data_IF_518059867372
#
_entry.id   IF_518059867372
#
_cell.length_a   1.000
_cell.length_b   1.000
_cell.length_c   1.000
_cell.angle_alpha   90.00
_cell.angle_beta   90.00
_cell.angle_gamma   90.00
#
_symmetry.space_group_name_H-M   'P 1'
#
loop_
_entity.id
_entity.type
_entity.pdbx_description
1 polymer ?
#
# COMPACT_ATOMS: atom_id res chain seq x y z
N UNK A 1 -8.40 12.75 27.61
CA UNK A 1 -7.15 12.24 26.41
C UNK A 1 -7.30 13.48 25.82
N UNK A 2 -5.77 13.79 25.18
CA UNK A 2 -4.97 15.01 25.41
C UNK A 2 -5.63 14.85 23.58
N UNK A 3 -4.94 15.68 23.05
CA UNK A 3 -5.25 15.89 21.38
C UNK A 3 -4.28 15.16 20.76
N UNK A 4 -3.03 15.45 21.19
CA UNK A 4 -2.07 14.14 20.77
C UNK A 4 -2.66 12.62 21.09
N UNK A 5 -3.31 12.05 21.95
CA UNK A 5 -4.17 11.14 22.11
C UNK A 5 -5.32 10.43 21.45
N UNK A 6 -5.56 11.71 21.34
CA UNK A 6 -6.78 11.40 20.04
C UNK A 6 -6.65 11.24 18.40
N UNK A 7 -5.38 12.11 18.58
CA UNK A 7 -4.94 11.97 16.99
C UNK A 7 -4.36 10.51 16.99
N UNK A 8 -3.64 9.92 17.43
CA UNK A 8 -2.86 8.99 17.78
C UNK A 8 -4.15 8.16 18.18
N UNK A 9 -5.36 7.85 18.81
CA UNK A 9 -6.55 6.91 18.63
C UNK A 9 -6.57 6.69 17.36
N UNK A 10 -7.24 7.74 16.53
CA UNK A 10 -7.71 8.11 15.29
C UNK A 10 -6.94 7.12 14.30
N UNK A 11 -5.55 7.53 13.99
CA UNK A 11 -4.62 6.68 13.30
C UNK A 11 -5.13 4.96 13.89
N UNK A 12 -4.77 4.26 14.92
CA UNK A 12 -4.77 2.92 15.63
C UNK A 12 -6.05 2.82 15.60
N UNK A 13 -7.35 3.28 15.31
CA UNK A 13 -8.88 2.80 15.17
C UNK A 13 -8.45 2.38 13.29
N UNK A 14 -8.35 3.61 12.71
CA UNK A 14 -8.16 3.04 11.20
C UNK A 14 -7.16 2.15 10.59
N UNK A 15 -6.23 1.79 11.22
CA UNK A 15 -5.46 0.84 11.16
C UNK A 15 -5.86 -0.68 11.70
N UNK A 16 -6.04 -0.79 12.68
CA UNK A 16 -6.91 -1.66 13.53
C UNK A 16 -8.49 -2.26 12.59
N UNK A 17 -8.86 -1.69 11.98
CA UNK A 17 -9.83 -2.05 10.77
C UNK A 17 -9.06 -2.52 9.48
N UNK A 18 -7.99 -2.58 9.35
CA UNK A 18 -6.89 -3.44 8.49
C UNK A 18 -6.58 -3.99 8.79
N UNK A 19 -6.33 -4.49 9.65
CA UNK A 19 -5.37 -5.54 10.42
C UNK A 19 -3.96 -4.73 10.54
N UNK A 20 -4.04 -3.80 10.47
CA UNK A 20 -2.18 -3.75 10.43
C UNK A 20 -2.10 -3.11 12.04
N UNK A 21 -0.49 -3.04 12.39
CA UNK A 21 0.00 -2.98 14.12
C UNK A 21 -0.07 -1.35 13.90
N UNK A 22 -0.46 -1.19 15.41
CA UNK A 22 -1.17 0.21 16.07
C UNK A 22 0.46 1.19 15.97
N UNK A 23 0.70 2.65 15.32
CA UNK A 23 1.14 3.20 15.66
C UNK A 23 1.92 3.64 17.24
N UNK A 24 3.16 3.86 17.63
CA UNK A 24 3.53 4.64 18.57
C UNK A 24 3.62 6.17 18.28
N UNK A 25 3.64 7.09 19.36
CA UNK A 25 3.75 8.62 18.98
C UNK A 25 5.42 8.48 19.39
N UNK A 26 6.36 8.74 18.41
CA UNK A 26 7.49 9.66 18.51
C UNK A 26 7.88 11.17 18.89
N UNK A 27 8.59 11.56 20.31
CA UNK A 27 8.55 13.08 20.78
C UNK A 27 9.96 13.62 19.04
N UNK A 28 10.81 13.09 19.15
CA UNK A 28 11.83 13.20 17.97
C UNK A 28 10.63 14.02 16.67
N UNK A 29 10.23 12.72 16.01
CA UNK A 29 8.96 13.17 15.16
C UNK A 29 8.37 14.38 15.40
N UNK A 30 7.94 14.40 16.36
CA UNK A 30 6.70 15.99 16.39
C UNK A 30 7.64 17.02 16.66
N UNK A 31 9.11 16.72 17.11
CA UNK A 31 9.88 18.06 16.98
C UNK A 31 10.21 18.10 15.45
N UNK A 32 10.26 17.26 14.48
CA UNK A 32 10.54 17.64 13.64
C UNK A 32 9.20 18.23 12.69
N UNK A 33 8.22 17.70 13.05
CA UNK A 33 7.05 18.15 12.70
C UNK A 33 6.76 19.70 12.92
N UNK A 34 7.06 20.27 14.12
CA UNK A 34 6.94 21.34 14.92
C UNK A 34 7.80 22.37 13.89
N UNK A 35 8.57 22.22 13.80
CA UNK A 35 9.71 22.53 13.08
C UNK A 35 9.55 23.06 11.84
N UNK A 36 9.17 22.47 11.07
CA UNK A 36 8.41 22.45 10.03
C UNK A 36 6.85 23.09 9.69
N UNK A 37 5.93 22.99 10.78
CA UNK A 37 4.92 23.83 11.33
C UNK A 37 4.91 25.47 11.39
N UNK A 38 5.85 25.30 12.07
CA UNK A 38 6.56 26.87 12.23
C UNK A 38 7.43 27.66 11.41
N UNK A 39 7.68 26.82 9.77
CA UNK A 39 8.21 27.29 8.80
C UNK A 39 6.69 27.86 8.00
N UNK A 40 6.20 26.81 7.88
CA UNK A 40 4.46 27.38 7.15
C UNK A 40 4.08 28.17 7.96
N UNK A 41 3.86 28.42 9.23
CA UNK A 41 3.29 29.51 9.77
C UNK A 41 3.75 30.92 9.75
N UNK A 42 4.97 30.95 9.23
CA UNK A 42 6.14 32.13 9.04
C UNK A 42 6.08 32.34 7.95
N UNK A 43 6.31 31.55 6.68
CA UNK A 43 5.74 31.75 4.82
C UNK A 43 3.93 31.70 4.96
N UNK A 44 3.34 31.38 5.82
CA UNK A 44 1.80 31.41 5.27
C UNK A 44 1.46 30.75 3.91
N UNK A 45 2.40 29.82 3.94
CA UNK A 45 2.26 29.00 2.78
C UNK A 45 1.81 27.27 3.11
N UNK A 46 1.20 26.75 2.31
CA UNK A 46 1.02 25.44 2.63
C UNK A 46 2.09 24.60 1.49
N UNK A 47 2.85 24.12 2.02
CA UNK A 47 3.80 23.30 0.90
C UNK A 47 4.53 22.10 1.97
N UNK A 48 4.51 21.11 0.94
CA UNK A 48 5.53 20.16 1.76
C UNK A 48 7.38 20.06 1.64
N UNK A 49 7.67 19.74 3.37
CA UNK A 49 9.04 19.80 3.47
C UNK A 49 9.94 19.04 2.38
N UNK A 50 10.82 19.84 1.43
CA UNK A 50 11.93 19.29 0.37
C UNK A 50 12.78 18.91 1.36
N UNK A 51 13.29 18.58 2.04
CA UNK A 51 14.44 17.56 2.79
C UNK A 51 13.88 17.07 4.01
N UNK A 52 12.63 16.03 3.64
CA UNK A 52 12.01 15.55 5.14
C UNK A 52 12.52 14.25 4.70
N UNK A 53 13.45 13.45 5.50
CA UNK A 53 13.59 12.08 5.41
C UNK A 53 12.49 11.05 6.25
N UNK A 54 11.32 11.36 6.62
CA UNK A 54 10.03 11.06 7.19
C UNK A 54 8.62 11.57 6.37
N UNK A 55 7.95 10.34 6.42
CA UNK A 55 6.73 10.72 5.44
C UNK A 55 5.64 12.13 6.44
N UNK A 56 5.03 12.40 5.20
CA UNK A 56 4.68 13.49 5.85
C UNK A 56 3.37 14.22 5.30
N UNK A 57 2.22 14.12 6.35
CA UNK A 57 1.15 14.87 5.67
C UNK A 57 1.05 16.51 6.19
N UNK A 58 0.08 17.00 5.81
CA UNK A 58 0.06 19.00 6.33
C UNK A 58 -0.98 18.68 5.98
N UNK A 59 -1.81 19.90 6.45
CA UNK A 59 -3.57 20.26 6.58
C UNK A 59 -3.33 22.09 6.89
N UNK A 60 -4.04 22.71 6.69
CA UNK A 60 -4.33 23.95 7.17
C UNK A 60 -6.35 24.46 7.72
N UNK A 61 -6.27 24.91 8.62
CA UNK A 61 -7.27 24.71 9.35
C UNK A 61 -7.49 26.74 9.65
N UNK A 62 -8.16 26.97 9.12
CA UNK A 62 -9.00 28.50 9.61
C UNK A 62 -10.47 28.93 10.65
N UNK A 63 -10.77 29.14 11.72
CA UNK A 63 -10.24 29.53 12.72
C UNK A 63 -9.06 28.35 13.23
N UNK A 64 -8.27 28.53 13.85
CA UNK A 64 -7.71 28.25 14.80
C UNK A 64 -8.57 27.23 16.18
N UNK A 65 -7.74 25.49 16.75
CA UNK A 65 -8.44 24.79 17.25
C UNK A 65 -8.00 24.31 18.74
N UNK A 66 -7.97 24.24 19.70
CA UNK A 66 -7.98 23.15 20.62
C UNK A 66 -7.18 22.03 20.63
N UNK A 67 -8.49 21.39 19.75
CA UNK A 67 -8.07 19.45 19.01
C UNK A 67 -7.72 19.74 17.77
N UNK A 68 -7.00 20.60 17.23
CA UNK A 68 -6.30 21.02 15.54
C UNK A 68 -5.64 18.99 15.01
N UNK A 69 -4.82 18.51 16.05
CA UNK A 69 -4.06 17.15 15.57
C UNK A 69 -5.29 16.25 15.64
N UNK A 70 -6.38 16.23 16.10
CA UNK A 70 -7.60 15.20 15.84
C UNK A 70 -8.28 15.61 14.43
N UNK A 71 -8.65 16.92 14.55
CA UNK A 71 -8.86 17.36 13.10
C UNK A 71 -8.73 16.92 12.10
N UNK A 72 -7.11 17.37 11.97
CA UNK A 72 -6.27 17.05 10.83
C UNK A 72 -5.87 15.90 10.79
N UNK A 73 -5.62 14.80 11.79
CA UNK A 73 -6.03 13.34 11.18
C UNK A 73 -7.34 12.67 10.73
N UNK A 74 -8.54 13.67 11.17
CA UNK A 74 -9.69 13.20 10.95
C UNK A 74 -9.83 13.49 9.07
N UNK A 75 -9.34 15.06 9.11
CA UNK A 75 -9.56 15.17 7.23
C UNK A 75 -8.83 14.21 6.78
N UNK A 76 -7.92 13.43 6.87
CA UNK A 76 -6.49 12.69 6.56
C UNK A 76 -7.37 11.63 5.95
N UNK A 77 -7.93 10.87 7.06
CA UNK A 77 -8.46 9.92 7.03
C UNK A 77 -9.72 9.81 6.60
N UNK A 78 -10.44 11.15 6.10
CA UNK A 78 -11.70 10.93 5.59
C UNK A 78 -11.33 10.47 3.75
N UNK A 79 -10.41 11.01 3.70
CA UNK A 79 -9.82 10.64 2.29
C UNK A 79 -9.90 9.14 1.86
N UNK A 80 -10.34 7.79 2.47
CA UNK A 80 -10.64 6.86 2.84
C UNK A 80 -11.92 6.68 1.37
N UNK A 81 -12.84 7.94 1.66
CA UNK A 81 -13.95 7.48 0.67
C UNK A 81 -13.18 7.88 -1.20
N UNK A 82 -11.63 8.58 -1.06
CA UNK A 82 -11.12 8.48 -2.46
C UNK A 82 -10.58 7.63 -3.02
N UNK A 83 -10.28 6.70 -1.89
CA UNK A 83 -9.43 5.38 -1.49
C UNK A 83 -9.79 4.28 -2.36
N UNK A 84 -9.72 3.67 -3.52
CA UNK A 84 -9.98 2.30 -4.01
C UNK A 84 -8.79 1.30 -3.67
N UNK A 85 -9.29 0.46 -2.86
CA UNK A 85 -8.41 -0.81 -2.65
C UNK A 85 -7.90 -1.42 -3.96
N UNK A 86 -7.03 -1.81 -4.08
CA UNK A 86 -6.28 -2.33 -5.72
C UNK A 86 -5.23 -1.58 -5.88
N UNK A 87 -4.95 -1.63 -7.42
CA UNK A 87 -3.69 -0.52 -7.60
C UNK A 87 -3.91 0.60 -7.34
N UNK A 88 -2.76 1.12 -7.17
CA UNK A 88 -2.49 2.72 -7.19
C UNK A 88 -1.39 3.25 -8.10
N UNK A 89 -1.90 3.70 -9.34
CA UNK A 89 -1.26 4.15 -10.39
C UNK A 89 -0.92 5.44 -10.02
N UNK A 90 -0.58 5.96 -9.06
CA UNK A 90 -0.46 7.35 -8.90
C UNK A 90 -1.51 8.19 -8.82
N UNK A 91 -2.73 8.09 -10.06
CA UNK A 91 -4.22 8.40 -9.94
C UNK A 91 -4.67 9.02 -8.65
N UNK A 92 -4.83 8.39 -7.53
CA UNK A 92 -4.97 8.29 -6.47
C UNK A 92 -4.21 9.13 -5.14
N UNK A 93 -3.14 9.27 -5.78
CA UNK A 93 -1.96 9.81 -5.08
C UNK A 93 -2.88 11.49 -4.51
N UNK A 94 -2.71 12.39 -5.12
CA UNK A 94 -3.60 13.73 -5.13
C UNK A 94 -4.86 13.24 -3.98
N UNK A 95 -5.73 12.71 -4.34
CA UNK A 95 -6.91 12.25 -3.13
C UNK A 95 -7.24 11.62 -3.11
N UNK A 96 -6.20 10.44 -2.07
CA UNK A 96 -5.89 9.83 -0.99
C UNK A 96 -4.75 9.38 -0.49
N UNK A 97 -3.34 10.49 -1.09
CA UNK A 97 -1.85 10.45 -0.22
C UNK A 97 -2.24 10.29 1.08
N UNK A 98 -2.55 11.27 1.85
CA UNK A 98 -2.64 11.18 3.24
C UNK A 98 -3.56 10.17 3.94
N UNK A 99 -4.91 9.73 3.57
CA UNK A 99 -4.92 8.59 3.69
C UNK A 99 -4.06 7.45 4.12
N UNK A 100 -3.58 7.22 3.04
CA UNK A 100 -2.57 5.70 2.72
C UNK A 100 -1.29 6.09 3.68
N UNK A 101 -0.87 7.63 3.47
CA UNK A 101 0.40 7.54 4.90
C UNK A 101 0.03 6.85 6.12
N UNK A 102 -1.32 7.18 6.83
CA UNK A 102 -2.25 6.93 7.54
C UNK A 102 -1.87 5.78 8.15
N UNK A 103 -2.46 5.14 7.38
CA UNK A 103 -2.74 3.55 7.22
C UNK A 103 -0.85 2.68 6.49
N UNK A 104 -0.62 3.33 6.68
CA UNK A 104 0.60 2.85 5.91
C UNK A 104 1.44 1.77 6.58
N UNK A 105 1.27 0.19 6.38
CA UNK A 105 1.66 -1.13 7.41
C UNK A 105 3.11 -1.29 7.78
N UNK A 106 3.94 -0.75 7.11
CA UNK A 106 5.23 -0.49 7.57
C UNK A 106 5.77 0.70 8.45
N UNK A 107 4.63 1.73 8.77
CA UNK A 107 5.24 3.05 9.34
C UNK A 107 4.92 2.17 10.40
N UNK A 108 5.74 2.53 11.84
CA UNK A 108 5.83 2.22 12.78
C UNK A 108 5.46 3.49 14.23
N UNK A 109 5.96 4.88 13.48
CA UNK A 109 6.13 5.80 14.62
C UNK A 109 5.58 6.76 13.89
N UNK A 110 4.79 7.45 14.69
CA UNK A 110 4.03 9.36 14.23
C UNK A 110 4.68 10.40 15.03
N UNK A 111 4.89 11.38 14.64
CA UNK A 111 4.66 12.69 15.29
C UNK A 111 4.08 13.87 14.53
N UNK A 112 2.97 14.67 15.42
CA UNK A 112 2.46 15.54 14.80
C UNK A 112 2.32 16.67 15.57
N UNK A 113 2.27 17.94 15.14
CA UNK A 113 2.86 19.42 15.78
C UNK A 113 1.57 20.43 14.82
N UNK A 114 1.13 21.30 15.17
CA UNK A 114 0.65 22.35 14.54
C UNK A 114 1.90 23.86 15.10
N UNK A 115 1.09 24.91 14.11
CA UNK A 115 1.45 26.26 14.10
C UNK A 115 0.43 27.13 13.85
N UNK A 116 0.24 28.81 14.66
CA UNK A 116 -0.86 29.46 14.17
C UNK A 116 0.22 30.64 12.92
N UNK A 117 -0.47 30.99 12.30
CA UNK A 117 0.60 31.98 11.67
C UNK A 117 -0.13 33.71 11.95
N UNK A 118 0.47 34.49 12.09
CA UNK A 118 0.19 35.66 12.23
C UNK A 118 -1.70 36.32 11.97
N UNK A 119 -1.46 35.84 10.90
CA UNK A 119 -2.92 35.57 10.52
C UNK A 119 -3.91 34.75 10.58
N UNK A 120 -3.60 34.16 11.70
CA UNK A 120 -4.57 33.14 12.80
C UNK A 120 -4.86 32.15 12.38
N UNK A 121 -4.20 32.09 10.94
CA UNK A 121 -4.44 30.34 10.11
C UNK A 121 -3.41 29.44 11.03
N UNK A 122 -4.01 28.21 11.14
CA UNK A 122 -3.33 27.06 11.89
C UNK A 122 -2.90 26.38 10.92
N UNK A 123 -1.34 25.88 10.86
CA UNK A 123 -0.77 24.89 10.11
C UNK A 123 -0.33 23.73 10.92
N UNK A 124 -0.52 22.46 10.45
CA UNK A 124 -0.66 20.68 10.98
C UNK A 124 0.25 20.40 10.10
N UNK A 125 1.48 19.65 10.52
CA UNK A 125 2.12 18.72 9.92
C UNK A 125 1.95 17.38 10.80
N UNK A 126 2.44 16.35 9.97
CA UNK A 126 2.66 14.98 10.77
C UNK A 126 3.97 14.46 10.15
N UNK A 127 4.70 13.90 10.89
CA UNK A 127 6.03 12.89 10.33
C UNK A 127 5.70 11.50 10.57
N UNK A 128 6.15 10.95 9.70
CA UNK A 128 5.83 9.09 9.74
C UNK A 128 7.28 8.61 9.54
N UNK A 129 7.70 7.43 10.44
CA UNK A 129 8.70 6.68 10.25
C UNK A 129 8.47 5.29 10.61
N UNK A 130 8.78 4.10 9.62
CA UNK A 130 9.38 4.55 8.66
C UNK A 130 8.40 5.42 7.63
N UNK A 131 8.97 6.36 6.80
CA UNK A 131 8.13 7.47 5.76
C UNK A 131 7.19 6.05 5.23
N UNK A 132 6.12 6.64 4.96
CA UNK A 132 5.00 5.82 4.20
C UNK A 132 5.99 6.32 2.70
N UNK A 133 6.16 4.80 1.80
CA UNK A 133 6.47 5.47 0.78
C UNK A 133 5.39 6.00 -0.16
N UNK A 134 5.02 7.18 -0.39
CA UNK A 134 4.62 7.70 -1.50
C UNK A 134 4.52 6.61 -2.92
N UNK A 135 3.51 5.71 -3.54
CA UNK A 135 3.80 4.91 -3.89
C UNK A 135 4.82 5.78 -5.35
N UNK A 136 6.28 5.28 -5.29
CA UNK A 136 7.01 5.51 -6.31
C UNK A 136 6.68 4.42 -7.46
N UNK A 137 6.57 5.19 -8.21
CA UNK A 137 6.30 3.94 -9.60
C UNK A 137 6.94 2.48 -9.20
N UNK A 138 6.32 1.69 -9.00
CA UNK A 138 7.02 0.54 -8.93
C UNK A 138 7.14 0.07 -6.87
N UNK A 139 6.45 -1.00 -6.50
CA UNK A 139 5.88 -2.00 -7.53
C UNK A 139 4.71 -3.01 -6.79
N UNK A 140 3.35 -2.89 -7.40
CA UNK A 140 2.64 -4.06 -7.64
C UNK A 140 2.95 -5.25 -7.57
N UNK A 141 3.04 -6.15 -7.53
CA UNK A 141 3.31 -7.48 -7.69
C UNK A 141 2.51 -8.84 -7.71
N UNK A 142 1.72 -8.60 -8.91
CA UNK A 142 1.07 -10.15 -8.97
C UNK A 142 1.43 -10.99 -9.72
N UNK A 143 1.58 -12.09 -8.93
CA UNK A 143 2.78 -13.71 -9.53
C UNK A 143 1.59 -14.56 -9.68
N UNK A 144 1.34 -15.13 -10.66
CA UNK A 144 0.63 -16.75 -10.97
C UNK A 144 1.52 -17.60 -10.87
N UNK A 145 0.89 -18.40 -9.47
CA UNK A 145 1.44 -19.53 -8.96
C UNK A 145 1.28 -21.16 -9.40
N UNK A 146 2.14 -21.97 -9.00
CA UNK A 146 1.71 -23.23 -9.07
C UNK A 146 2.40 -23.88 -7.68
N UNK A 147 1.74 -24.52 -6.62
CA UNK A 147 2.42 -25.33 -5.16
C UNK A 147 2.43 -26.79 -5.51
N UNK A 148 3.35 -26.88 -5.22
CA UNK A 148 3.57 -28.39 -4.58
C UNK A 148 3.47 -29.15 -3.00
N UNK A 149 3.23 -30.35 -2.39
CA UNK A 149 3.69 -30.86 -1.12
C UNK A 149 4.02 -31.90 -1.30
N UNK A 150 5.01 -32.28 -0.06
CA UNK A 150 5.90 -34.04 -0.30
C UNK A 150 4.94 -35.01 -0.69
N UNK A 151 3.38 -34.73 -0.49
CA UNK A 151 2.75 -36.03 -0.30
C UNK A 151 1.92 -36.21 -1.97
N UNK A 152 2.44 -34.92 -2.65
CA UNK A 152 2.48 -35.16 -4.22
C UNK A 152 1.12 -34.65 -4.32
N UNK A 153 0.53 -33.45 -3.39
CA UNK A 153 -0.72 -32.62 -3.67
C UNK A 153 -0.21 -31.16 -4.74
N UNK A 154 -0.81 -30.56 -5.46
CA UNK A 154 -0.79 -30.03 -6.95
C UNK A 154 -2.01 -28.89 -6.19
N UNK A 155 -1.40 -27.51 -6.44
CA UNK A 155 -2.42 -26.67 -6.34
C UNK A 155 -1.96 -25.18 -7.36
N UNK A 156 -2.94 -24.59 -7.58
CA UNK A 156 -2.46 -22.87 -8.54
C UNK A 156 -3.07 -22.30 -7.64
N UNK A 157 -2.43 -20.35 -8.02
CA UNK A 157 -3.39 -19.34 -7.45
C UNK A 157 -2.91 -17.89 -8.28
N UNK A 158 -3.00 -16.87 -7.53
CA UNK A 158 -3.03 -15.43 -8.50
C UNK A 158 -2.68 -15.05 -6.95
N UNK A 159 -1.25 -14.57 -6.27
CA UNK A 159 -0.70 -13.91 -5.30
C UNK A 159 -0.42 -12.63 -5.63
N UNK A 160 -1.06 -11.51 -4.93
CA UNK A 160 -1.27 -10.12 -4.72
C UNK A 160 -0.36 -9.76 -3.78
N UNK A 161 0.95 -8.60 -4.16
CA UNK A 161 1.55 -8.00 -3.13
C UNK A 161 1.59 -6.84 -3.22
N UNK A 162 1.16 -5.64 -2.62
CA UNK A 162 1.44 -4.07 -2.34
C UNK A 162 2.61 -3.85 -2.87
N UNK A 163 3.45 -4.97 -2.27
CA UNK A 163 5.08 -4.24 -2.40
C UNK A 163 5.92 -5.79 -3.19
N UNK A 164 5.53 -5.81 -4.60
CA UNK A 164 6.49 -7.12 -5.12
C UNK A 164 7.66 -7.04 -4.77
N UNK A 165 8.43 -6.26 -4.11
CA UNK A 165 10.34 -6.38 -3.61
C UNK A 165 10.26 -7.28 -2.47
N UNK A 166 9.23 -7.05 -1.68
CA UNK A 166 9.09 -7.99 -0.41
C UNK A 166 8.29 -9.21 -0.63
N UNK A 167 7.75 -9.78 -1.60
CA UNK A 167 7.20 -11.08 -2.29
C UNK A 167 8.17 -12.28 -2.01
N UNK A 168 9.58 -11.74 -1.47
CA UNK A 168 10.59 -13.48 -1.59
C UNK A 168 10.16 -14.34 -0.20
N UNK A 169 9.52 -15.21 -0.11
CA UNK A 169 9.19 -15.97 1.53
C UNK A 169 8.08 -15.27 2.23
N UNK A 170 7.57 -14.44 1.73
CA UNK A 170 6.26 -13.98 2.16
C UNK A 170 4.85 -14.49 1.66
N UNK A 171 4.30 -14.71 2.20
CA UNK A 171 2.53 -15.09 1.84
C UNK A 171 2.07 -13.71 1.42
N UNK A 172 1.34 -14.19 0.32
CA UNK A 172 0.36 -12.86 -0.05
C UNK A 172 -0.03 -12.04 0.79
N UNK A 173 -0.77 -10.58 0.54
CA UNK A 173 -1.00 -9.54 1.59
C UNK A 173 -2.58 -9.98 1.82
N UNK A 174 -3.27 -9.71 2.68
CA UNK A 174 -4.36 -10.17 3.39
C UNK A 174 -5.16 -8.48 3.10
N UNK A 175 -6.14 -8.27 2.50
CA UNK A 175 -7.54 -9.57 2.32
C UNK A 175 -7.51 -10.15 1.29
N UNK A 176 -6.14 -10.70 0.68
CA UNK A 176 -6.53 -11.29 -0.88
C UNK A 176 -6.00 -12.56 -0.76
N UNK A 177 -6.07 -13.29 -0.02
CA UNK A 177 -5.70 -14.57 -0.43
C UNK A 177 -6.13 -15.23 -1.38
N UNK A 178 -5.44 -15.06 -2.46
CA UNK A 178 -5.42 -16.45 -3.59
C UNK A 178 -6.35 -16.42 -3.81
N UNK A 179 -7.17 -16.26 -4.90
CA UNK A 179 -8.34 -16.09 -5.82
C UNK A 179 -7.60 -17.74 -6.71
N UNK A 180 -8.26 -19.04 -6.55
CA UNK A 180 -8.12 -20.11 -6.71
C UNK A 180 -7.21 -21.10 -6.06
N UNK A 181 -7.68 -20.71 -4.42
CA UNK A 181 -7.21 -22.23 -3.46
C UNK A 181 -8.76 -22.99 -3.40
N UNK A 182 -8.17 -24.11 -4.20
CA UNK A 182 -9.42 -24.70 -4.53
C UNK A 182 -9.84 -25.13 -6.41
N UNK A 183 -9.12 -24.69 -7.25
CA UNK A 183 -8.77 -24.74 -8.15
C UNK A 183 -8.11 -25.97 -8.54
N UNK A 184 -8.09 -27.20 -8.81
CA UNK A 184 -7.04 -28.06 -9.02
C UNK A 184 -5.73 -27.80 -10.24
N UNK A 185 -6.29 -26.62 -11.04
CA UNK A 185 -5.71 -26.82 -12.67
C UNK A 185 -6.50 -24.74 -12.42
N UNK A 186 -5.24 -24.27 -13.45
CA UNK A 186 -5.42 -23.12 -14.18
C UNK A 186 -4.30 -23.07 -15.31
N UNK A 187 -5.63 -23.34 -16.29
CA UNK A 187 -4.39 -22.76 -17.74
C UNK A 187 -3.70 -21.94 -17.56
N UNK A 188 -2.11 -21.45 -17.69
CA UNK A 188 -2.21 -20.14 -17.48
C UNK A 188 -1.94 -19.29 -18.31
N UNK A 189 -2.12 -20.43 -20.11
CA UNK A 189 -1.88 -19.73 -21.68
C UNK A 189 -2.52 -20.20 -22.33
N UNK A 190 -2.75 -19.31 -23.13
CA UNK A 190 -3.43 -19.63 -24.61
C UNK A 190 -4.73 -18.94 -24.72
N UNK A 191 -5.41 -18.76 -24.02
CA UNK A 191 -6.91 -18.11 -23.85
C UNK A 191 -6.44 -17.12 -22.77
N UNK A 192 -7.72 -16.30 -22.44
CA UNK A 192 -7.66 -15.17 -21.78
C UNK A 192 -8.42 -16.03 -20.12
N UNK A 193 -7.66 -15.50 -19.03
CA UNK A 193 -8.48 -16.30 -17.55
C UNK A 193 -8.47 -14.75 -16.75
N UNK A 194 -9.15 -15.24 -15.82
CA UNK A 194 -9.46 -14.11 -14.76
C UNK A 194 -9.81 -14.99 -13.61
N UNK A 195 -9.49 -14.22 -12.28
CA UNK A 195 -9.64 -14.39 -11.11
C UNK A 195 -10.35 -13.06 -10.48
N UNK A 196 -11.06 -13.49 -9.84
CA UNK A 196 -11.86 -12.18 -8.92
C UNK A 196 -11.58 -13.07 -7.36
N UNK A 197 -10.75 -11.65 -6.88
CA UNK A 197 -10.34 -11.53 -5.02
C UNK A 197 -11.56 -11.36 -4.12
N UNK A 198 -11.10 -11.49 -3.21
CA UNK A 198 -12.09 -11.87 -1.97
C UNK A 198 -12.80 -10.32 -2.02
N UNK A 199 -11.98 -9.49 -2.24
CA UNK A 199 -13.09 -7.72 -2.18
C UNK A 199 -13.57 -7.53 -3.54
N UNK A 200 -14.21 -8.51 -4.60
CA UNK A 200 -14.75 -8.47 -5.71
C UNK A 200 -13.61 -7.66 -6.63
N UNK A 201 -12.54 -7.44 -6.96
CA UNK A 201 -11.63 -7.19 -7.87
C UNK A 201 -11.43 -7.95 -8.84
N UNK A 202 -11.57 -7.99 -9.75
CA UNK A 202 -11.40 -9.38 -11.37
C UNK A 202 -10.19 -8.75 -11.52
N UNK A 203 -9.07 -9.97 -11.62
CA UNK A 203 -7.70 -9.62 -12.59
C UNK A 203 -7.81 -10.84 -13.46
N UNK A 204 -7.62 -9.99 -14.90
CA UNK A 204 -7.81 -10.82 -15.67
C UNK A 204 -6.29 -10.90 -16.91
N UNK A 205 -5.63 -12.07 -17.24
CA UNK A 205 -4.90 -12.08 -18.10
C UNK A 205 -5.22 -12.72 -19.23
N UNK A 206 -3.98 -12.90 -20.43
CA UNK A 206 -3.69 -13.30 -21.68
C UNK A 206 -2.56 -13.50 -22.04
N UNK A 207 -1.78 -15.04 -21.69
CA UNK A 207 -0.70 -14.86 -21.34
C UNK A 207 -0.58 -15.61 -23.13
N UNK A 208 0.86 -15.50 -23.94
CA UNK A 208 0.55 -16.67 -25.02
C UNK A 208 0.98 -18.02 -25.22
N UNK A 209 0.00 -18.96 -26.30
CA UNK A 209 -0.13 -20.51 -25.63
C UNK A 209 1.99 -21.03 -25.74
N UNK A 210 2.81 -20.17 -26.11
CA UNK A 210 4.46 -20.62 -26.28
C UNK A 210 5.34 -20.10 -25.14
N UNK A 211 4.44 -19.50 -23.94
CA UNK A 211 5.24 -18.75 -23.13
C UNK A 211 6.18 -19.37 -22.32
N UNK A 212 5.96 -20.27 -21.95
CA UNK A 212 6.84 -21.59 -21.30
C UNK A 212 8.06 -21.82 -22.15
N UNK A 213 8.00 -21.62 -23.44
CA UNK A 213 9.21 -21.66 -24.21
C UNK A 213 10.38 -20.58 -24.79
N UNK A 214 9.45 -19.46 -24.05
CA UNK A 214 10.64 -18.11 -24.07
C UNK A 214 11.55 -18.22 -22.80
N UNK A 215 12.30 -17.66 -23.30
CA UNK A 215 13.73 -17.28 -21.89
C UNK A 215 12.62 -16.86 -20.98
N UNK A 216 13.64 -16.99 -19.77
CA UNK A 216 13.24 -16.62 -18.55
C UNK A 216 13.40 -14.81 -18.22
N UNK A 217 12.40 -14.24 -17.64
CA UNK A 217 12.04 -12.97 -17.98
C UNK A 217 11.74 -12.26 -19.59
N UNK A 218 11.20 -13.03 -20.29
CA UNK A 218 10.58 -12.32 -21.55
C UNK A 218 9.19 -11.78 -21.10
N UNK A 219 8.76 -10.79 -21.74
CA UNK A 219 7.13 -10.40 -21.70
C UNK A 219 6.55 -11.44 -22.91
N UNK A 220 5.91 -12.36 -22.33
CA UNK A 220 4.85 -13.46 -22.98
C UNK A 220 3.22 -12.56 -22.76
N UNK A 221 2.82 -11.62 -22.68
CA UNK A 221 1.34 -11.86 -22.50
C UNK A 221 0.72 -10.47 -21.99
N UNK A 222 -0.10 -9.97 -21.74
CA UNK A 222 -0.65 -8.88 -21.48
C UNK A 222 -1.68 -9.73 -19.81
N UNK A 223 -1.83 -8.60 -18.55
CA UNK A 223 -2.75 -8.51 -17.95
C UNK A 223 -3.36 -7.83 -17.47
N UNK A 224 -4.66 -7.20 -16.69
CA UNK A 224 -5.49 -6.20 -16.49
C UNK A 224 -6.40 -6.51 -15.29
N UNK A 225 -6.76 -5.36 -14.90
CA UNK A 225 -7.48 -5.16 -13.87
C UNK A 225 -8.87 -4.45 -14.16
N UNK A 226 -9.59 -4.21 -13.10
CA UNK A 226 -10.73 -3.05 -13.35
C UNK A 226 -9.84 -1.25 -13.09
N UNK A 227 -8.57 -1.58 -12.61
CA UNK A 227 -7.61 -0.49 -12.80
C UNK A 227 -6.83 0.26 -13.91
N UNK A 228 -6.40 -1.15 -14.15
CA UNK A 228 -5.19 -0.85 -15.23
C UNK A 228 -4.54 -2.07 -15.89
N UNK A 229 -3.84 -2.14 -16.83
CA UNK A 229 -2.84 -2.87 -17.43
C UNK A 229 -1.55 -3.51 -17.22
N UNK A 230 -0.78 -4.33 -16.89
CA UNK A 230 0.35 -4.84 -16.71
C UNK A 230 0.82 -5.61 -17.79
N UNK A 231 2.04 -5.96 -18.24
CA UNK A 231 2.96 -7.02 -18.63
C UNK A 231 2.95 -8.15 -18.05
N UNK A 232 2.98 -8.81 -18.55
CA UNK A 232 3.09 -10.02 -18.01
C UNK A 232 4.41 -10.98 -18.69
N UNK A 233 5.35 -11.35 -17.38
CA UNK A 233 6.59 -12.01 -17.88
C UNK A 233 6.85 -13.11 -17.14
N UNK A 234 7.55 -14.44 -17.87
CA UNK A 234 7.72 -15.48 -17.65
C UNK A 234 8.86 -15.20 -16.65
N UNK A 235 8.88 -16.38 -15.36
CA UNK A 235 9.25 -16.34 -14.18
C UNK A 235 10.66 -17.76 -14.57
N UNK A 236 11.41 -17.82 -13.72
CA UNK A 236 11.79 -19.05 -13.88
C UNK A 236 11.64 -20.35 -12.78
N UNK A 237 10.43 -20.26 -12.15
CA UNK A 237 9.91 -21.33 -11.58
C UNK A 237 10.46 -21.38 -10.05
N UNK A 238 11.16 -20.25 -9.50
CA UNK A 238 11.86 -20.44 -8.41
C UNK A 238 10.68 -20.39 -7.15
N UNK A 239 10.96 -20.81 -5.88
CA UNK A 239 10.12 -20.75 -4.93
C UNK A 239 9.98 -19.57 -4.54
N UNK A 240 8.52 -19.36 -4.68
CA UNK A 240 8.30 -17.66 -4.04
C UNK A 240 8.09 -17.65 -2.55
N UNK A 241 7.46 -18.38 -2.05
CA UNK A 241 7.56 -18.86 -0.67
C UNK A 241 6.94 -20.36 -0.19
N UNK A 242 6.86 -20.23 0.99
CA UNK A 242 6.86 -21.62 1.80
C UNK A 242 5.66 -21.43 2.76
N UNK A 243 4.24 -22.40 2.77
CA UNK A 243 3.52 -21.92 3.87
C UNK A 243 2.30 -23.39 4.12
N UNK A 244 2.62 -23.95 5.39
CA UNK A 244 1.99 -25.16 5.56
C UNK A 244 2.37 -26.53 4.93
N UNK A 245 3.37 -26.70 4.77
CA UNK A 245 3.67 -27.52 3.98
C UNK A 245 3.88 -27.77 2.14
N UNK A 246 3.35 -26.76 2.06
CA UNK A 246 3.39 -26.38 0.31
C UNK A 246 4.23 -25.21 -0.02
N UNK A 247 5.24 -25.34 -0.95
CA UNK A 247 6.06 -24.57 -2.21
C UNK A 247 5.48 -23.94 -3.09
N UNK A 248 5.15 -22.49 -2.91
CA UNK A 248 4.50 -22.31 -4.21
C UNK A 248 5.61 -21.34 -5.02
N UNK A 249 5.52 -21.19 -6.10
CA UNK A 249 6.89 -21.85 -7.03
C UNK A 249 6.20 -20.72 -8.39
N UNK A 250 6.83 -19.60 -8.70
CA UNK A 250 6.01 -18.55 -9.60
C UNK A 250 6.38 -18.64 -10.92
N UNK A 251 5.84 -18.90 -11.63
CA UNK A 251 5.27 -19.15 -13.18
C UNK A 251 5.70 -18.02 -13.94
N UNK A 252 4.71 -16.68 -13.75
CA UNK A 252 4.65 -15.54 -14.00
C UNK A 252 4.71 -14.44 -13.12
N UNK A 253 4.48 -13.28 -13.26
CA UNK A 253 4.57 -12.60 -12.61
C UNK A 253 4.26 -11.13 -13.49
N UNK A 254 3.16 -10.15 -12.90
CA UNK A 254 3.17 -9.05 -14.11
C UNK A 254 3.60 -7.37 -13.05
N UNK A 255 3.62 -6.56 -13.88
CA UNK A 255 4.32 -5.45 -13.61
C UNK A 255 3.72 -4.25 -14.36
#
# INVERSE_FOLDING_TARGET
>A
MSDQDNALALHNQARAALGVAPLQWDNNLQAAAQSWANHLAQVNSLDHDPNASAGENIALFSPASDTILENATGLWLAEKTAYSYGIFDGSQVEAAGHYTQCVWANTTNVGIAAATSSSGTEFVVARYLPQGQRPQQGFEGIFLVNATNSSGGQKCGVGWYRNALQAEGQSPDPPLEAAGVGRDWIPWEGNEQSVTFADGNVFAWNINANAQSEPDYTMVGTSHNNFRNFDVYKDNKRILYSQNGWDYRTIYYCK
#
